data_IF_088627103836
#
_entry.id   IF_088627103836
#
_cell.length_a   1.000
_cell.length_b   1.000
_cell.length_c   1.000
_cell.angle_alpha   90.00
_cell.angle_beta   90.00
_cell.angle_gamma   90.00
#
_symmetry.space_group_name_H-M   'P 1'
#
loop_
_entity.id
_entity.type
_entity.pdbx_description
1 polymer ?
#
# COMPACT_ATOMS: atom_id res chain seq x y z
N UNK A 1 -61.80 13.65 -45.41
CA UNK A 1 -61.88 13.13 -43.94
C UNK A 1 -60.22 12.50 -43.88
N UNK A 2 -59.39 13.12 -42.93
CA UNK A 2 -59.00 12.16 -41.50
C UNK A 2 -58.42 11.01 -41.83
N UNK A 3 -57.18 10.85 -41.55
CA UNK A 3 -56.95 10.40 -39.66
C UNK A 3 -55.50 10.45 -40.38
N UNK A 4 -54.63 11.07 -39.16
CA UNK A 4 -53.56 11.79 -38.84
C UNK A 4 -52.73 10.80 -38.33
N UNK A 5 -51.56 10.93 -38.69
CA UNK A 5 -50.46 9.51 -37.82
C UNK A 5 -50.36 10.43 -36.53
N UNK A 6 -50.30 9.02 -35.66
CA UNK A 6 -49.53 9.22 -34.06
C UNK A 6 -48.69 7.84 -34.07
N UNK A 7 -47.41 7.93 -34.29
CA UNK A 7 -46.85 6.74 -34.02
C UNK A 7 -46.48 7.50 -32.45
N UNK A 8 -46.63 6.61 -31.53
CA UNK A 8 -46.23 6.32 -30.16
C UNK A 8 -44.97 6.21 -29.83
N UNK A 9 -43.86 6.66 -29.98
CA UNK A 9 -42.56 5.65 -29.49
C UNK A 9 -42.76 5.67 -27.80
N UNK A 10 -43.26 4.58 -27.39
CA UNK A 10 -42.41 4.24 -26.03
C UNK A 10 -41.34 3.76 -25.80
N UNK A 11 -40.11 4.45 -25.51
CA UNK A 11 -38.62 4.71 -24.96
C UNK A 11 -39.76 3.97 -23.43
N UNK A 12 -39.04 2.92 -23.20
CA UNK A 12 -38.80 1.64 -22.52
C UNK A 12 -37.64 2.21 -21.97
N UNK A 13 -37.22 3.29 -20.67
CA UNK A 13 -36.40 3.31 -19.94
C UNK A 13 -36.10 2.22 -19.55
N UNK A 14 -35.30 0.95 -19.53
CA UNK A 14 -35.04 0.13 -18.62
C UNK A 14 -33.55 0.35 -17.88
N UNK A 15 -34.29 0.79 -16.76
CA UNK A 15 -33.21 1.20 -15.58
C UNK A 15 -32.85 0.25 -15.14
N UNK A 16 -31.28 -0.40 -15.59
CA UNK A 16 -30.61 -1.27 -15.37
C UNK A 16 -29.68 -1.12 -14.01
N UNK A 17 -30.88 -1.66 -12.65
CA UNK A 17 -29.90 -1.25 -11.80
C UNK A 17 -28.79 -2.03 -11.87
N UNK A 18 -27.72 -1.10 -11.90
CA UNK A 18 -26.73 -1.16 -11.41
C UNK A 18 -26.02 -1.56 -9.87
N UNK A 19 -26.76 -2.77 -9.53
CA UNK A 19 -26.29 -3.25 -8.31
C UNK A 19 -24.73 -3.26 -8.46
N UNK A 20 -23.99 -2.11 -7.57
CA UNK A 20 -23.04 -2.74 -6.79
C UNK A 20 -22.07 -4.22 -6.59
N UNK A 21 -21.62 -4.59 -7.22
CA UNK A 21 -21.30 -5.95 -7.13
C UNK A 21 -20.66 -5.97 -5.84
N UNK A 22 -21.30 -6.68 -4.92
CA UNK A 22 -20.06 -6.92 -4.08
C UNK A 22 -19.52 -7.98 -4.26
N UNK A 23 -18.33 -8.65 -3.71
CA UNK A 23 -17.83 -9.30 -4.09
C UNK A 23 -18.21 -10.90 -2.80
N UNK A 24 -18.65 -11.92 -3.43
CA UNK A 24 -19.08 -12.80 -2.44
C UNK A 24 -17.89 -13.05 -1.17
N UNK A 25 -18.50 -13.66 -0.36
CA UNK A 25 -17.96 -13.59 1.45
C UNK A 25 -16.52 -14.53 1.12
N UNK A 26 -16.69 -15.43 -0.03
CA UNK A 26 -15.82 -16.35 -0.10
C UNK A 26 -14.77 -16.19 -1.40
N UNK A 27 -14.73 -15.37 -2.21
CA UNK A 27 -14.31 -14.64 -2.63
C UNK A 27 -12.84 -13.34 -1.94
N UNK A 28 -13.56 -12.75 -0.88
CA UNK A 28 -12.84 -12.06 -0.41
C UNK A 28 -12.07 -13.26 0.66
N UNK A 29 -12.52 -13.90 0.73
CA UNK A 29 -11.75 -15.15 2.42
C UNK A 29 -10.51 -15.40 1.40
N UNK A 30 -10.60 -16.22 0.09
CA UNK A 30 -9.63 -16.60 -1.03
C UNK A 30 -8.30 -15.55 -1.23
N UNK A 31 -9.06 -14.46 -1.28
CA UNK A 31 -8.23 -12.85 -1.51
C UNK A 31 -7.21 -12.65 -0.47
N UNK A 32 -7.92 -12.79 0.56
CA UNK A 32 -7.20 -12.34 2.12
C UNK A 32 -6.23 -13.57 2.32
N UNK A 33 -6.58 -14.85 2.38
CA UNK A 33 -5.77 -15.95 2.35
C UNK A 33 -4.83 -16.09 1.33
N UNK A 34 -4.36 -15.43 0.08
CA UNK A 34 -3.29 -15.25 -0.92
C UNK A 34 -2.39 -14.24 -0.59
N UNK A 35 -3.18 -12.97 -0.27
CA UNK A 35 -2.83 -12.05 0.17
C UNK A 35 -1.57 -12.21 1.60
N UNK A 36 -2.49 -13.05 2.80
CA UNK A 36 -1.45 -13.68 3.91
C UNK A 36 -0.38 -15.06 3.32
N UNK A 37 -1.00 -15.52 1.95
CA UNK A 37 0.58 -16.29 1.97
C UNK A 37 1.65 -15.41 1.04
N UNK A 38 1.27 -14.54 0.85
CA UNK A 38 2.59 -13.58 -0.56
C UNK A 38 3.49 -12.63 0.67
N UNK A 39 2.90 -12.12 1.97
CA UNK A 39 3.61 -11.59 3.04
C UNK A 39 4.19 -12.79 3.89
N UNK A 40 3.82 -13.72 4.08
CA UNK A 40 4.53 -14.99 4.13
C UNK A 40 5.75 -15.08 3.85
N UNK A 41 6.03 -15.60 2.53
CA UNK A 41 6.89 -15.49 1.75
C UNK A 41 8.31 -14.37 1.94
N UNK A 42 7.35 -12.72 1.73
CA UNK A 42 7.80 -11.47 1.84
C UNK A 42 8.59 -11.58 3.46
N UNK A 43 7.88 -12.17 4.51
CA UNK A 43 8.72 -12.03 5.40
C UNK A 43 10.05 -12.75 5.30
N UNK A 44 10.30 -13.63 4.48
CA UNK A 44 11.20 -14.21 4.75
C UNK A 44 12.56 -13.91 3.81
N UNK A 45 12.07 -13.60 1.96
CA UNK A 45 12.40 -12.73 1.16
C UNK A 45 13.21 -11.69 1.46
N UNK A 46 12.45 -10.60 2.39
CA UNK A 46 12.65 -9.09 2.35
C UNK A 46 13.98 -8.96 2.96
N UNK A 47 15.15 -8.98 3.18
CA UNK A 47 16.23 -8.71 3.71
C UNK A 47 16.33 -7.41 4.29
N UNK A 48 16.07 -7.20 5.55
CA UNK A 48 16.26 -5.94 6.88
C UNK A 48 17.66 -5.77 6.72
N UNK A 49 18.55 -6.23 6.70
CA UNK A 49 20.11 -5.42 6.66
C UNK A 49 20.16 -4.47 5.27
N UNK A 50 19.65 -4.83 4.43
CA UNK A 50 19.56 -4.03 3.05
C UNK A 50 18.25 -2.77 3.03
N UNK A 51 17.05 -3.07 3.55
CA UNK A 51 16.45 -2.16 3.69
C UNK A 51 16.73 -0.93 4.85
N UNK A 52 17.48 -1.37 6.06
CA UNK A 52 18.06 -0.38 6.72
C UNK A 52 19.01 0.62 5.96
N UNK A 53 19.74 -0.01 4.90
CA UNK A 53 20.35 1.11 4.12
C UNK A 53 20.02 1.89 2.86
N UNK A 54 18.53 2.27 3.25
CA UNK A 54 17.81 2.36 1.47
C UNK A 54 17.72 4.14 1.80
N UNK A 55 17.38 4.67 2.95
CA UNK A 55 17.29 6.18 3.35
C UNK A 55 18.99 6.23 3.41
N UNK A 56 19.25 7.32 3.34
CA UNK A 56 20.53 8.15 3.48
C UNK A 56 20.65 9.15 4.42
N UNK A 57 21.76 8.81 5.36
CA UNK A 57 22.33 9.86 6.70
C UNK A 57 21.70 11.03 6.13
N UNK A 58 21.95 11.58 5.14
CA UNK A 58 21.75 12.93 4.60
C UNK A 58 20.25 12.95 4.67
N UNK A 59 19.14 12.07 4.05
CA UNK A 59 18.02 12.08 3.94
C UNK A 59 17.36 12.38 5.18
N UNK A 60 17.91 11.46 5.55
CA UNK A 60 17.27 11.21 7.63
C UNK A 60 17.07 12.40 8.36
N UNK A 61 18.66 12.72 8.04
CA UNK A 61 18.55 14.25 8.89
C UNK A 61 17.87 15.43 7.94
N UNK A 62 17.41 15.57 7.19
CA UNK A 62 16.28 16.63 6.28
C UNK A 62 15.00 16.02 6.47
N UNK A 63 14.51 14.95 7.09
CA UNK A 63 13.04 14.79 7.00
C UNK A 63 12.33 14.69 8.00
N UNK A 64 12.78 15.59 9.51
CA UNK A 64 11.90 16.19 10.25
C UNK A 64 12.62 18.07 9.98
N UNK A 65 13.02 18.16 9.03
CA UNK A 65 13.45 19.76 9.08
C UNK A 65 12.21 20.67 8.48
N UNK A 66 12.09 21.84 8.96
CA UNK A 66 10.89 22.68 8.37
C UNK A 66 12.01 23.97 8.23
N UNK A 67 11.57 25.02 6.99
CA UNK A 67 11.57 25.79 6.75
C UNK A 67 10.45 27.13 6.54
N UNK A 68 10.37 28.21 6.94
CA UNK A 68 9.12 28.45 6.41
C UNK A 68 9.11 29.43 5.31
N UNK A 69 10.47 29.61 4.79
CA UNK A 69 10.70 29.69 3.26
C UNK A 69 11.08 29.02 2.39
N UNK A 70 11.25 27.74 3.23
CA UNK A 70 10.76 26.25 1.86
C UNK A 70 10.81 25.29 2.92
N UNK A 71 8.72 25.23 1.86
CA UNK A 71 8.16 24.36 2.61
C UNK A 71 8.32 22.61 1.94
N UNK A 72 9.48 22.57 0.82
CA UNK A 72 9.67 21.37 0.60
C UNK A 72 11.03 20.43 1.17
N UNK A 73 11.98 21.53 1.88
CA UNK A 73 13.44 21.11 2.18
C UNK A 73 13.53 19.68 2.27
N UNK A 74 12.49 19.13 3.08
CA UNK A 74 12.17 17.48 3.46
C UNK A 74 12.31 16.62 2.54
N UNK A 75 11.50 17.03 1.13
CA UNK A 75 10.85 16.57 0.19
C UNK A 75 12.09 16.49 -1.02
N UNK A 76 12.79 18.04 -1.17
CA UNK A 76 13.85 18.46 -1.78
C UNK A 76 15.29 17.36 -1.81
N UNK A 77 15.58 17.12 -0.51
CA UNK A 77 16.45 16.26 0.21
C UNK A 77 16.03 15.00 0.61
N UNK A 78 15.23 14.56 -0.03
CA UNK A 78 14.62 12.90 0.12
C UNK A 78 16.08 12.32 -0.95
N UNK A 79 16.95 11.28 -0.44
CA UNK A 79 17.38 10.44 -1.37
C UNK A 79 17.91 9.07 -0.85
N UNK A 80 18.14 7.89 -1.33
CA UNK A 80 18.17 6.82 -1.45
C UNK A 80 19.39 6.46 -1.87
N UNK A 81 19.72 4.96 -1.09
CA UNK A 81 20.79 4.25 -2.17
C UNK A 81 20.22 3.46 -2.71
N UNK A 82 20.79 3.48 -4.50
CA UNK A 82 20.44 3.36 -5.72
C UNK A 82 20.23 1.84 -5.76
N UNK A 83 20.99 1.09 -5.03
CA UNK A 83 21.30 -0.07 -5.33
C UNK A 83 20.84 -0.68 -4.15
N UNK A 84 20.27 -0.15 -3.07
CA UNK A 84 20.10 -0.99 -1.77
C UNK A 84 18.26 -0.96 -2.02
N UNK A 85 17.70 0.31 -2.91
CA UNK A 85 16.88 0.72 -3.22
C UNK A 85 15.91 -0.28 -4.21
N UNK A 86 16.77 -0.51 -5.06
CA UNK A 86 16.52 -0.83 -6.68
C UNK A 86 16.46 -2.40 -6.10
N UNK A 87 17.36 -3.03 -5.50
CA UNK A 87 17.08 -4.71 -4.83
C UNK A 87 15.81 -4.71 -4.19
N UNK A 88 15.28 -4.03 -2.88
CA UNK A 88 14.58 -4.75 -2.82
C UNK A 88 12.79 -4.31 -3.17
N UNK A 89 13.06 -2.96 -4.15
CA UNK A 89 12.22 -2.82 -5.18
C UNK A 89 11.53 -3.84 -5.97
N UNK A 90 12.71 -4.24 -6.56
CA UNK A 90 12.14 -5.48 -7.41
C UNK A 90 11.98 -6.43 -6.53
N UNK A 91 12.33 -6.85 -5.37
CA UNK A 91 11.87 -7.96 -4.93
C UNK A 91 10.44 -7.76 -4.43
N UNK A 92 10.02 -6.47 -3.98
CA UNK A 92 8.56 -6.36 -3.64
C UNK A 92 7.64 -6.62 -4.81
N UNK A 93 7.99 -5.99 -6.06
CA UNK A 93 7.38 -6.22 -7.49
C UNK A 93 7.17 -7.76 -7.61
N UNK A 94 8.18 -8.86 -7.82
CA UNK A 94 8.03 -9.77 -7.76
C UNK A 94 7.35 -10.63 -6.77
N UNK A 95 7.41 -9.99 -5.62
CA UNK A 95 5.60 -10.69 -4.26
C UNK A 95 4.74 -10.04 -5.10
N UNK A 96 4.33 -8.79 -5.62
CA UNK A 96 3.40 -8.68 -5.73
C UNK A 96 2.93 -9.27 -7.05
N UNK A 97 3.61 -9.79 -7.78
CA UNK A 97 3.37 -11.20 -8.95
C UNK A 97 2.73 -12.31 -8.39
N UNK A 98 3.06 -12.47 -7.38
CA UNK A 98 2.47 -13.86 -6.70
C UNK A 98 1.36 -14.21 -6.58
N UNK A 99 0.53 -13.15 -6.61
CA UNK A 99 -0.91 -13.18 -6.40
C UNK A 99 -1.72 -12.93 -7.56
N UNK A 100 -2.64 -13.67 -7.65
CA UNK A 100 -3.51 -13.86 -8.88
C UNK A 100 -4.45 -12.46 -9.40
N UNK A 101 -4.35 -11.44 -8.52
CA UNK A 101 -5.00 -9.99 -8.58
C UNK A 101 -4.07 -9.25 -8.66
N UNK A 102 -4.37 -7.95 -8.56
CA UNK A 102 -4.23 -6.76 -8.81
C UNK A 102 -3.74 -6.42 -7.59
N UNK A 103 -2.06 -6.50 -6.71
CA UNK A 103 -1.78 -5.84 -5.41
C UNK A 103 -0.30 -5.20 -5.27
N UNK A 104 0.02 -4.46 -4.29
CA UNK A 104 1.27 -3.79 -4.20
C UNK A 104 2.03 -4.22 -2.77
N UNK A 105 3.25 -4.82 -2.76
CA UNK A 105 4.05 -5.14 -1.66
C UNK A 105 4.44 -3.86 -0.93
N UNK A 106 4.53 -3.15 -0.27
CA UNK A 106 5.07 -2.08 0.12
C UNK A 106 6.00 -2.37 1.20
N UNK A 107 7.24 -1.21 1.34
CA UNK A 107 7.92 -1.22 2.39
C UNK A 107 7.65 -0.51 3.55
N UNK A 108 7.76 -0.71 4.50
CA UNK A 108 6.95 0.53 5.43
C UNK A 108 8.35 0.47 6.47
N UNK A 109 9.11 1.75 7.21
CA UNK A 109 9.98 1.41 8.38
C UNK A 109 10.03 2.58 8.92
N UNK A 110 10.21 2.54 10.57
CA UNK A 110 10.16 3.10 11.43
C UNK A 110 11.22 3.95 11.35
N UNK A 111 11.03 5.38 11.73
CA UNK A 111 12.37 6.16 11.69
C UNK A 111 13.09 6.40 13.12
N UNK A 112 14.40 6.07 12.82
CA UNK A 112 15.30 6.29 14.04
C UNK A 112 15.15 7.44 14.75
N UNK A 113 15.24 7.56 16.05
CA UNK A 113 15.57 8.23 17.06
C UNK A 113 13.71 9.33 16.63
N UNK A 114 12.79 9.21 16.46
CA UNK A 114 11.36 8.97 16.17
C UNK A 114 10.02 7.90 16.78
N UNK A 115 10.42 7.91 18.14
CA UNK A 115 9.49 6.59 18.55
C UNK A 115 7.97 7.42 17.81
N UNK A 116 7.37 6.03 17.61
CA UNK A 116 5.43 6.63 17.12
C UNK A 116 5.99 6.84 15.38
N UNK A 117 6.63 7.13 14.50
CA UNK A 117 7.14 7.67 13.28
C UNK A 117 7.40 6.52 12.49
N UNK A 118 6.82 6.45 11.23
CA UNK A 118 6.75 5.39 10.21
C UNK A 118 7.08 6.09 9.11
N UNK A 119 8.08 5.88 7.96
CA UNK A 119 7.77 6.11 6.77
C UNK A 119 7.74 5.38 5.50
N UNK A 120 7.21 5.70 4.50
CA UNK A 120 6.87 4.88 3.29
C UNK A 120 8.24 4.84 2.74
N UNK A 121 8.46 3.49 2.46
CA UNK A 121 10.12 3.71 1.68
C UNK A 121 9.79 3.11 0.63
N UNK A 122 9.17 2.07 0.28
CA UNK A 122 8.91 1.63 -0.97
C UNK A 122 7.71 1.53 -1.39
N UNK A 123 6.93 2.11 -2.07
CA UNK A 123 5.61 2.10 -2.89
C UNK A 123 5.93 1.57 -4.43
N UNK A 124 4.41 0.63 -4.70
CA UNK A 124 4.78 0.05 -6.03
C UNK A 124 3.68 0.61 -7.10
N UNK A 125 3.73 -0.32 -7.94
CA UNK A 125 2.75 0.33 -9.42
C UNK A 125 1.85 0.78 -9.01
N UNK A 126 0.90 0.05 -8.69
CA UNK A 126 -0.97 0.38 -8.16
C UNK A 126 -1.09 1.21 -7.66
N UNK A 127 0.27 1.56 -7.22
CA UNK A 127 -0.40 2.97 -5.64
C UNK A 127 -0.78 2.59 -4.66
N UNK A 128 -1.07 1.83 -4.52
CA UNK A 128 -2.03 0.80 -3.11
C UNK A 128 -1.68 1.17 -1.78
N UNK A 129 -2.26 1.71 -0.84
CA UNK A 129 -2.04 1.61 0.16
C UNK A 129 -3.01 1.99 1.02
N UNK A 130 -3.30 1.19 2.45
CA UNK A 130 -4.62 1.67 3.03
C UNK A 130 -4.23 3.02 4.11
N UNK A 131 -2.86 3.20 4.42
CA UNK A 131 -2.09 3.98 5.45
C UNK A 131 -1.73 5.13 4.90
N UNK A 132 -0.92 5.24 3.58
CA UNK A 132 -0.12 6.64 2.94
C UNK A 132 -1.27 7.59 2.43
N UNK A 133 -1.12 8.57 2.45
CA UNK A 133 -1.63 9.85 1.83
C UNK A 133 -0.33 10.61 0.77
N UNK A 134 -1.21 10.98 -0.11
CA UNK A 134 -0.56 11.51 -0.82
C UNK A 134 0.89 12.54 -0.77
N UNK A 135 1.89 12.35 -0.84
CA UNK A 135 2.79 13.47 -0.47
C UNK A 135 3.48 13.47 0.66
N UNK A 136 2.77 12.70 1.44
CA UNK A 136 3.38 12.43 3.24
C UNK A 136 5.21 11.66 3.01
N UNK A 137 5.60 12.15 3.44
CA UNK A 137 7.16 11.75 3.84
C UNK A 137 7.30 10.46 5.11
N UNK A 138 6.54 11.09 5.72
CA UNK A 138 6.31 10.11 6.76
C UNK A 138 4.82 9.98 7.72
N UNK A 139 4.41 9.43 8.55
CA UNK A 139 2.87 9.74 9.30
C UNK A 139 3.09 8.83 11.18
N UNK A 140 1.77 8.70 11.27
CA UNK A 140 1.97 8.51 12.72
C UNK A 140 2.18 6.81 12.88
N UNK A 141 2.57 6.24 13.67
CA UNK A 141 2.45 4.87 13.07
C UNK A 141 1.18 4.39 13.84
N UNK A 142 0.03 3.42 13.04
CA UNK A 142 -0.86 2.94 13.76
C UNK A 142 -0.73 1.59 14.49
N UNK A 143 -1.59 1.23 15.68
CA UNK A 143 -1.46 0.13 16.29
C UNK A 143 -1.10 -0.69 15.57
N UNK A 144 -1.73 -1.81 14.43
CA UNK A 144 -1.38 -2.26 13.51
C UNK A 144 0.29 -2.60 13.14
N UNK A 145 0.72 -2.04 12.85
CA UNK A 145 2.03 -1.47 12.38
C UNK A 145 2.90 -1.91 13.41
N UNK A 146 2.75 -1.13 14.50
CA UNK A 146 3.35 -1.08 16.03
C UNK A 146 3.36 -2.51 16.38
N UNK A 147 1.57 -3.45 16.14
CA UNK A 147 1.94 -5.08 16.66
C UNK A 147 2.57 -5.51 15.89
N UNK A 148 2.65 -5.61 14.53
CA UNK A 148 3.89 -6.61 13.67
C UNK A 148 4.93 -6.20 14.17
N UNK A 149 5.99 -4.72 14.83
CA UNK A 149 6.82 -4.21 14.75
C UNK A 149 7.26 -4.97 15.80
N UNK A 150 6.49 -4.90 17.00
CA UNK A 150 7.20 -5.48 18.67
C UNK A 150 7.06 -6.76 18.92
N UNK A 151 5.71 -7.33 17.71
CA UNK A 151 5.89 -8.96 17.87
C UNK A 151 6.06 -9.89 17.17
N UNK A 152 6.61 -9.37 15.67
CA UNK A 152 7.23 -9.80 14.66
C UNK A 152 5.71 -10.91 14.08
N UNK A 153 4.53 -10.86 14.62
CA UNK A 153 3.13 -11.15 14.42
C UNK A 153 2.89 -10.40 13.28
N UNK A 154 2.38 -11.10 11.92
CA UNK A 154 1.16 -10.51 10.76
C UNK A 154 0.04 -10.46 11.49
N UNK A 155 -0.43 -9.25 10.92
CA UNK A 155 -1.55 -8.53 11.04
C UNK A 155 -2.48 -8.22 9.70
N UNK A 156 -3.73 -9.03 9.48
CA UNK A 156 -4.39 -8.73 8.53
C UNK A 156 -5.38 -7.31 8.86
N UNK A 157 -5.58 -6.26 7.65
CA UNK A 157 -6.48 -4.96 8.24
C UNK A 157 -7.26 -4.59 7.15
N UNK A 158 -8.42 -4.40 7.36
CA UNK A 158 -9.66 -4.32 6.65
C UNK A 158 -10.72 -3.17 6.61
N UNK A 159 -9.61 -2.22 7.25
CA UNK A 159 -10.56 -1.27 8.37
C UNK A 159 -11.09 -0.14 7.39
N UNK A 160 -10.16 -0.04 6.03
CA UNK A 160 -11.20 0.84 4.76
C UNK A 160 -11.54 0.06 3.93
N UNK A 161 -13.15 0.27 3.91
CA UNK A 161 -14.23 -0.55 2.88
C UNK A 161 -13.32 -0.79 1.49
N UNK A 162 -13.59 -2.49 1.02
CA UNK A 162 -12.94 -2.80 -0.39
C UNK A 162 -11.54 -2.98 -0.15
N UNK A 163 -10.92 -2.73 0.82
CA UNK A 163 -9.33 -2.45 0.73
C UNK A 163 -8.98 -3.95 1.92
N UNK A 164 -7.86 -4.07 1.36
CA UNK A 164 -7.24 -5.97 2.22
C UNK A 164 -5.68 -5.70 2.19
N UNK A 165 -5.64 -5.48 3.29
CA UNK A 165 -3.44 -5.37 3.40
C UNK A 165 -3.18 -6.52 4.47
N UNK A 166 -1.97 -7.35 4.28
CA UNK A 166 -1.51 -8.22 5.20
C UNK A 166 0.10 -7.37 6.01
N UNK A 167 0.33 -6.71 6.70
CA UNK A 167 1.20 -6.44 7.41
C UNK A 167 1.74 -7.47 8.12
N UNK A 168 3.39 -7.74 7.62
CA UNK A 168 4.55 -8.78 7.83
C UNK A 168 5.89 -7.66 8.20
N UNK A 169 6.21 -8.54 9.02
CA UNK A 169 7.44 -7.99 9.85
C UNK A 169 8.29 -8.21 8.86
N UNK A 170 9.84 -7.93 8.77
CA UNK A 170 11.04 -7.45 7.81
C UNK A 170 12.25 -7.59 9.39
N UNK A 171 12.98 -8.93 9.10
CA UNK A 171 13.59 -9.08 9.76
C UNK A 171 14.82 -8.87 9.34
N UNK A 172 16.17 -8.82 9.88
CA UNK A 172 17.42 -8.29 9.96
C UNK A 172 18.18 -9.60 10.14
N UNK A 173 19.78 -9.67 9.32
CA UNK A 173 20.23 -10.71 9.74
C UNK A 173 20.09 -11.32 11.81
N UNK A 174 20.12 -10.65 12.45
CA UNK A 174 19.95 -10.86 13.63
C UNK A 174 18.97 -11.27 14.52
N UNK A 175 17.99 -11.31 13.32
CA UNK A 175 16.77 -11.95 13.93
C UNK A 175 15.33 -10.24 14.44
N UNK A 176 16.12 -9.23 14.69
CA UNK A 176 14.99 -8.13 14.97
C UNK A 176 14.26 -7.83 14.24
N UNK A 177 13.05 -7.10 14.08
CA UNK A 177 12.41 -6.69 13.53
C UNK A 177 12.43 -5.13 12.98
N UNK A 178 12.72 -5.54 11.94
CA UNK A 178 13.46 -3.52 11.68
C UNK A 178 12.50 -2.91 10.65
N UNK A 179 11.43 -3.33 10.11
CA UNK A 179 10.30 -2.48 9.32
C UNK A 179 9.44 -3.99 9.16
N UNK A 180 8.19 -3.25 8.03
CA UNK A 180 7.14 -4.56 7.50
C UNK A 180 6.98 -4.19 6.59
N UNK A 181 6.32 -5.06 5.48
CA UNK A 181 5.96 -4.85 4.32
C UNK A 181 4.17 -4.62 4.38
N UNK A 182 3.45 -4.24 3.42
CA UNK A 182 2.18 -4.03 3.17
C UNK A 182 1.84 -4.77 2.21
N UNK A 183 1.57 -6.16 2.20
CA UNK A 183 0.85 -6.84 1.06
C UNK A 183 -0.45 -6.22 1.06
N UNK A 184 -0.57 -5.43 -0.36
CA UNK A 184 -2.40 -4.97 -0.17
C UNK A 184 -3.18 -5.04 -1.67
N UNK A 185 -4.56 -5.44 -1.28
CA UNK A 185 -5.13 -5.13 -2.98
C UNK A 185 -6.33 -4.47 -2.23
N UNK A 186 -7.11 -4.10 -3.73
CA UNK A 186 -8.10 -3.26 -3.26
C UNK A 186 -9.38 -4.64 -4.15
N UNK A 187 -10.59 -4.58 -3.58
CA UNK A 187 -11.27 -5.98 -3.91
C UNK A 187 -12.25 -4.69 -5.41
N UNK A 188 -11.99 -3.59 -5.56
CA UNK A 188 -12.40 -3.08 -6.71
C UNK A 188 -11.16 -2.58 -7.07
N UNK A 189 -10.77 -3.07 -8.51
CA UNK A 189 -9.74 -2.56 -9.42
C UNK A 189 -10.36 -1.01 -9.68
N UNK A 190 -9.96 0.47 -9.28
CA UNK A 190 -10.37 1.47 -9.99
C UNK A 190 -9.16 1.63 -10.67
N UNK A 191 -8.94 2.13 -11.90
CA UNK A 191 -7.56 2.41 -12.66
C UNK A 191 -7.06 4.01 -12.16
N UNK A 192 -8.18 4.93 -12.04
CA UNK A 192 -8.45 6.27 -11.46
C UNK A 192 -8.13 6.56 -10.08
N UNK A 193 -8.02 5.64 -9.22
CA UNK A 193 -8.07 6.46 -7.98
C UNK A 193 -7.52 7.94 -7.43
N UNK A 194 -6.30 7.69 -7.74
CA UNK A 194 -5.13 8.87 -7.75
C UNK A 194 -5.13 9.74 -8.83
N UNK A 195 -5.79 9.93 -9.71
CA UNK A 195 -5.90 11.16 -10.89
C UNK A 195 -7.31 11.75 -10.59
N UNK A 196 -7.37 13.28 -9.33
CA UNK A 196 -8.42 14.50 -9.03
C UNK A 196 -8.45 15.30 -10.36
#
# INVERSE_FOLDING_TARGET
MKILYLIVLIVSFTFAMVGNPKLSPEASVAMQKELDDVAGVGSVMVDGDVCQKIVTERAKGFLFATDPRDQFLAGDNYDVDDVAFNTVKKTLIRLSHLASFPADVNLWMPIEGHPGKIQLVIRNKNEMSQFWNWGELYGDMVPQMETVLKTGRRVTVTSKPGWISVLSPVYNSLGDVVGLIETVSHVKVNAHENVK
#
